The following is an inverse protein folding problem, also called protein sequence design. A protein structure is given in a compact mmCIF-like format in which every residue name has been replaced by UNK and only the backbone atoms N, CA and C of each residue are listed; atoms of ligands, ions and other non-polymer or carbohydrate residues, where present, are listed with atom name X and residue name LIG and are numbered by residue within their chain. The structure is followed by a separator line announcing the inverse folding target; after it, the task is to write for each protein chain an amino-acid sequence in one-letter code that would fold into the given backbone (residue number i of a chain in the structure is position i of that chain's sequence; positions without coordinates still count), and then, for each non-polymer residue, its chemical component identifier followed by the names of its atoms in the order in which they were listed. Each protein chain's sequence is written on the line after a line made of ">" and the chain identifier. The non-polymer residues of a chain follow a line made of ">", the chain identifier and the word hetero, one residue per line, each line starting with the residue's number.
data_IF_643690971931
#
_entry.id   IF_643690971931
#
_cell.length_a   1.000
_cell.length_b   1.000
_cell.length_c   1.000
_cell.angle_alpha   90.00
_cell.angle_beta   90.00
_cell.angle_gamma   90.00
#
_symmetry.space_group_name_H-M   'P 1'
#
loop_
_entity.id
_entity.type
_entity.pdbx_description
1 polymer ?
#
# COMPACT_ATOMS: atom_id res chain seq x y z
N UNK A 1 6.26 16.68 -5.27
CA UNK A 1 6.26 16.25 -7.33
C UNK A 1 7.09 17.25 -7.74
N UNK A 2 7.11 18.25 -7.41
CA UNK A 2 8.37 19.46 -8.04
C UNK A 2 9.43 18.74 -9.04
N UNK A 3 9.95 17.64 -7.89
CA UNK A 3 11.15 17.18 -8.69
C UNK A 3 11.42 16.30 -9.75
N UNK A 4 10.35 15.60 -9.99
CA UNK A 4 9.63 14.34 -10.96
C UNK A 4 10.59 13.52 -10.41
N UNK A 5 10.30 13.14 -8.93
CA UNK A 5 10.69 11.94 -8.56
C UNK A 5 9.69 10.68 -8.14
N UNK A 6 8.31 11.29 -8.48
CA UNK A 6 7.36 10.27 -7.77
C UNK A 6 6.53 10.83 -9.47
N UNK A 7 5.43 9.69 -9.68
CA UNK A 7 4.59 10.19 -10.64
C UNK A 7 3.91 11.08 -10.58
N UNK A 8 2.69 11.73 -11.06
CA UNK A 8 1.95 12.71 -10.71
C UNK A 8 0.88 12.53 -10.05
N UNK A 9 0.17 12.61 -8.54
CA UNK A 9 -0.22 11.96 -8.19
C UNK A 9 -1.26 13.52 -7.33
N UNK A 10 -2.37 13.49 -6.48
CA UNK A 10 -2.41 14.33 -6.09
C UNK A 10 -2.16 13.88 -4.51
N UNK A 11 -1.52 14.99 -3.70
CA UNK A 11 -0.39 15.09 -2.63
C UNK A 11 -1.85 14.97 -1.55
N UNK A 12 -2.82 15.34 -1.16
CA UNK A 12 -3.54 15.24 -0.59
C UNK A 12 -4.05 13.61 -0.53
N UNK A 13 -4.60 13.45 -1.31
CA UNK A 13 -5.08 11.72 -1.80
C UNK A 13 -4.06 10.73 -1.59
N UNK A 14 -2.85 11.18 -1.85
CA UNK A 14 -2.36 9.90 -1.33
C UNK A 14 -1.56 10.35 -0.22
N UNK A 15 -1.45 11.36 0.80
CA UNK A 15 -1.25 11.28 2.36
C UNK A 15 -3.01 10.37 2.93
N UNK A 16 -4.02 10.90 2.68
CA UNK A 16 -5.23 10.06 2.86
C UNK A 16 -5.21 8.41 2.68
N UNK A 17 -4.40 8.22 1.03
CA UNK A 17 -4.80 6.69 1.03
C UNK A 17 -3.71 5.90 2.02
N UNK A 18 -2.56 6.67 2.41
CA UNK A 18 -1.44 5.83 3.00
C UNK A 18 -1.57 5.85 4.78
N UNK A 19 -2.50 6.62 4.91
CA UNK A 19 -2.89 6.97 6.62
C UNK A 19 -3.94 5.90 6.62
N UNK A 20 -5.06 5.58 5.33
CA UNK A 20 -6.33 4.62 5.34
C UNK A 20 -5.72 3.06 5.82
N UNK A 21 -4.17 3.06 4.66
CA UNK A 21 -3.87 1.84 4.58
C UNK A 21 -3.12 1.17 5.57
N UNK A 22 -2.35 1.99 6.28
CA UNK A 22 -1.72 1.83 8.02
C UNK A 22 -3.04 1.27 8.92
N UNK A 23 -4.26 2.21 8.97
CA UNK A 23 -5.04 2.06 10.17
C UNK A 23 -5.98 0.65 10.06
N UNK A 24 -5.97 0.42 8.49
CA UNK A 24 -6.98 -0.62 8.75
C UNK A 24 -5.81 -1.53 9.25
N UNK A 25 -5.01 -1.78 9.05
CA UNK A 25 -3.95 -3.42 9.80
C UNK A 25 -4.55 -3.03 11.42
N UNK A 26 -4.43 -2.24 12.09
CA UNK A 26 -5.18 -1.85 13.34
C UNK A 26 -6.66 -2.12 13.60
N UNK A 27 -7.37 -1.49 12.51
CA UNK A 27 -8.85 -1.98 12.94
C UNK A 27 -9.24 -3.35 12.60
N UNK A 28 -8.75 -3.82 11.16
CA UNK A 28 -9.07 -4.92 10.72
C UNK A 28 -8.29 -5.96 10.57
N UNK A 29 -7.26 -6.13 11.99
CA UNK A 29 -6.28 -6.83 11.99
C UNK A 29 -7.05 -8.31 12.16
N UNK A 30 -8.33 -8.08 12.85
CA UNK A 30 -8.85 -9.45 12.99
C UNK A 30 -8.89 -10.29 11.97
N UNK A 31 -9.17 -9.47 11.09
CA UNK A 31 -9.54 -10.10 9.62
C UNK A 31 -9.19 -10.76 8.89
N UNK A 32 -7.65 -10.45 8.77
CA UNK A 32 -6.52 -11.20 8.57
C UNK A 32 -5.96 -12.48 9.41
N UNK A 33 -6.50 -12.35 11.14
CA UNK A 33 -6.44 -14.01 12.03
C UNK A 33 -7.20 -14.57 11.37
N UNK A 34 -8.29 -14.61 10.93
CA UNK A 34 -9.93 -15.23 10.31
C UNK A 34 -9.39 -15.41 9.10
N UNK A 35 -8.40 -15.02 7.79
CA UNK A 35 -7.86 -15.58 6.93
C UNK A 35 -6.78 -16.13 7.30
N UNK A 36 -6.30 -16.25 8.15
CA UNK A 36 -4.90 -17.53 8.10
C UNK A 36 -4.92 -18.36 9.12
N UNK A 37 -6.29 -18.20 10.12
CA UNK A 37 -6.02 -19.31 11.19
C UNK A 37 -5.38 -18.87 12.33
N UNK A 38 -5.17 -18.09 12.19
CA UNK A 38 -4.70 -17.84 13.96
C UNK A 38 -5.21 -16.92 14.79
N UNK A 39 -5.04 -17.07 15.75
CA UNK A 39 -6.16 -16.68 17.00
C UNK A 39 -5.96 -15.08 17.01
N UNK A 40 -4.73 -14.40 16.05
CA UNK A 40 -3.80 -13.28 16.55
C UNK A 40 -3.32 -12.56 15.69
N UNK A 41 -2.91 -11.49 15.29
CA UNK A 41 -1.87 -11.03 14.17
C UNK A 41 -0.53 -11.16 15.11
N UNK A 42 0.37 -11.53 14.41
CA UNK A 42 1.69 -11.86 14.91
C UNK A 42 2.67 -10.27 14.63
N UNK A 43 3.37 -9.84 14.95
CA UNK A 43 4.80 -8.50 14.53
C UNK A 43 4.85 -9.38 13.19
N UNK A 44 5.11 -10.59 13.06
CA UNK A 44 5.70 -11.09 11.59
C UNK A 44 4.69 -10.02 10.78
N UNK A 45 3.26 -10.64 10.69
CA UNK A 45 2.08 -10.36 10.05
C UNK A 45 2.17 -8.62 9.21
N UNK A 46 2.10 -7.53 10.53
CA UNK A 46 2.34 -6.34 10.22
C UNK A 46 3.72 -5.89 9.44
N UNK A 47 4.95 -6.69 9.98
CA UNK A 47 5.85 -6.12 8.74
C UNK A 47 6.00 -6.59 7.50
N UNK A 48 4.93 -7.57 7.13
CA UNK A 48 4.86 -8.14 5.67
C UNK A 48 3.98 -7.21 4.84
N UNK A 49 2.97 -7.09 6.01
CA UNK A 49 2.11 -5.69 5.66
C UNK A 49 2.67 -4.48 4.86
N UNK A 50 3.56 -3.97 5.94
CA UNK A 50 3.98 -2.63 5.49
C UNK A 50 5.14 -2.49 4.27
N UNK A 51 5.81 -3.78 4.35
CA UNK A 51 6.83 -4.21 2.89
C UNK A 51 5.62 -4.46 2.05
N UNK A 52 4.72 -4.85 1.81
CA UNK A 52 4.17 -4.97 0.65
C UNK A 52 3.05 -4.01 0.38
N UNK A 53 2.43 -2.95 1.33
CA UNK A 53 2.07 -1.63 1.12
C UNK A 53 3.36 -0.63 0.34
N UNK A 54 3.98 -0.69 0.82
CA UNK A 54 4.98 0.26 0.89
C UNK A 54 5.65 -0.37 -0.76
N UNK A 55 6.26 -1.41 -1.02
CA UNK A 55 6.12 -2.08 -2.56
C UNK A 55 4.83 -1.45 -3.71
N UNK A 56 3.47 -1.50 -3.43
CA UNK A 56 2.93 -1.35 -3.99
C UNK A 56 2.44 0.22 -4.02
N UNK A 57 2.76 1.17 -3.35
CA UNK A 57 3.01 2.70 -3.59
C UNK A 57 3.70 3.08 -3.95
N UNK A 58 4.73 2.11 -4.00
CA UNK A 58 6.33 2.90 -4.81
C UNK A 58 6.03 2.57 -6.40
N UNK A 59 5.72 1.34 -6.32
CA UNK A 59 5.51 0.72 -7.43
C UNK A 59 4.39 1.27 -8.28
N UNK A 60 3.18 2.05 -8.19
CA UNK A 60 2.36 2.86 -8.42
C UNK A 60 3.00 4.08 -8.77
N UNK A 61 3.47 5.04 -7.77
CA UNK A 61 4.78 6.04 -7.86
C UNK A 61 5.81 6.28 -8.63
N UNK A 62 5.76 4.77 -9.30
CA UNK A 62 7.29 5.03 -10.27
C UNK A 62 7.14 5.89 -11.56
N UNK A 63 8.08 6.97 -11.49
CA UNK A 63 7.91 7.12 -12.94
C UNK A 63 8.43 6.39 -14.30
N UNK A 64 6.91 5.68 -14.57
CA UNK A 64 7.34 4.88 -16.01
C UNK A 64 7.90 6.07 -17.34
N UNK A 65 9.02 5.84 -17.66
CA UNK A 65 9.61 6.51 -18.86
C UNK A 65 8.50 6.92 -19.89
N UNK A 66 7.88 6.00 -20.42
CA UNK A 66 6.64 6.07 -21.22
C UNK A 66 5.30 5.26 -20.50
N UNK A 67 4.48 6.49 -20.59
CA UNK A 67 3.12 6.31 -20.42
C UNK A 67 2.64 6.24 -18.67
N UNK A 68 2.03 7.08 -18.28
CA UNK A 68 1.51 7.25 -16.93
C UNK A 68 0.18 6.11 -17.83
N UNK A 69 -0.23 5.32 -17.24
CA UNK A 69 -1.18 3.97 -17.68
C UNK A 69 -0.94 2.97 -16.28
N UNK A 70 -1.84 2.74 -15.38
CA UNK A 70 -1.67 2.13 -14.35
C UNK A 70 -1.58 0.55 -14.98
N UNK A 71 -0.46 -0.16 -14.53
CA UNK A 71 -0.79 -1.53 -15.16
C UNK A 71 -1.50 -2.17 -14.50
N UNK A 72 -2.59 -3.17 -15.00
CA UNK A 72 -3.94 -3.87 -14.95
C UNK A 72 -3.05 -5.12 -13.75
N UNK A 73 -3.59 -5.11 -12.72
CA UNK A 73 -3.26 -6.28 -11.76
C UNK A 73 -3.64 -7.23 -12.12
N UNK A 74 -3.04 -8.23 -12.21
CA UNK A 74 -3.41 -9.83 -12.42
C UNK A 74 -4.14 -10.48 -11.56
N UNK A 75 -5.56 -11.22 -11.82
CA UNK A 75 -6.47 -11.42 -11.29
C UNK A 75 -6.06 -13.14 -11.87
#
# INVERSE_FOLDING_TARGET
>A
MERGLIATADPQHLLLFLRSATQAHTHFGWQASLITGKARPAEADYRAVAESVSRLVLGALAVDGARGRLRPFPL
#
